data_IF_607018079489
#
_entry.id   IF_607018079489
#
_cell.length_a   1.000
_cell.length_b   1.000
_cell.length_c   1.000
_cell.angle_alpha   90.00
_cell.angle_beta   90.00
_cell.angle_gamma   90.00
#
_symmetry.space_group_name_H-M   'P 1'
#
loop_
_entity.id
_entity.type
_entity.pdbx_description
1 polymer ?
#
# COMPACT_ATOMS: atom_id res chain seq x y z
N UNK A 1 -15.29 -53.12 36.81
CA UNK A 1 -15.53 -52.00 36.22
C UNK A 1 -17.02 -51.08 36.11
N UNK A 2 -16.21 -50.11 36.96
CA UNK A 2 -17.90 -49.64 37.77
C UNK A 2 -19.13 -49.00 36.42
N UNK A 3 -20.07 -49.12 36.80
CA UNK A 3 -21.19 -49.05 35.93
C UNK A 3 -21.21 -47.20 35.45
N UNK A 4 -20.71 -46.77 36.92
CA UNK A 4 -20.60 -44.78 36.40
C UNK A 4 -19.89 -45.03 35.41
N UNK A 5 -18.96 -45.55 35.13
CA UNK A 5 -17.98 -44.63 34.26
C UNK A 5 -18.20 -45.04 32.59
N UNK A 6 -19.51 -46.45 32.28
CA UNK A 6 -19.95 -46.86 31.29
C UNK A 6 -21.27 -45.80 30.62
N UNK A 7 -21.57 -45.18 31.62
CA UNK A 7 -22.94 -44.11 31.31
C UNK A 7 -22.17 -42.98 30.83
N UNK A 8 -21.06 -42.49 31.48
CA UNK A 8 -20.24 -41.26 31.07
C UNK A 8 -19.78 -41.32 29.53
N UNK A 9 -19.39 -42.78 29.03
CA UNK A 9 -18.68 -43.48 27.90
C UNK A 9 -19.87 -43.14 26.49
N UNK A 10 -21.16 -43.97 27.43
CA UNK A 10 -22.59 -43.37 26.59
C UNK A 10 -23.00 -42.04 26.14
N UNK A 11 -22.64 -41.48 27.28
CA UNK A 11 -23.27 -39.98 27.35
C UNK A 11 -22.32 -39.13 26.24
N UNK A 12 -21.23 -39.40 26.12
CA UNK A 12 -19.86 -38.48 25.49
C UNK A 12 -20.14 -39.00 24.26
N UNK A 13 -20.99 -40.47 23.91
CA UNK A 13 -20.95 -40.51 22.94
C UNK A 13 -21.88 -40.94 21.60
N UNK A 14 -23.40 -40.20 22.57
CA UNK A 14 -24.77 -39.45 22.09
C UNK A 14 -24.56 -38.03 21.80
N UNK A 15 -23.82 -37.68 22.38
CA UNK A 15 -23.68 -35.91 22.45
C UNK A 15 -22.69 -35.96 21.14
N UNK A 16 -22.09 -36.90 20.68
CA UNK A 16 -21.26 -36.50 19.59
C UNK A 16 -21.57 -37.30 17.86
N UNK A 17 -23.23 -37.90 18.05
CA UNK A 17 -23.88 -38.60 17.43
C UNK A 17 -25.36 -38.22 17.22
N UNK A 18 -25.49 -36.61 17.22
CA UNK A 18 -27.06 -36.34 17.09
C UNK A 18 -26.14 -35.00 15.48
N UNK A 19 -26.57 -35.76 14.34
CA UNK A 19 -26.91 -35.40 13.72
C UNK A 19 -28.12 -34.65 13.52
N UNK A 20 -27.89 -33.51 13.29
CA UNK A 20 -28.60 -31.80 13.07
C UNK A 20 -29.51 -32.56 11.42
N UNK A 21 -30.37 -33.38 11.40
CA UNK A 21 -31.30 -34.11 10.35
C UNK A 21 -32.19 -32.38 9.87
N UNK A 22 -31.65 -31.20 9.60
CA UNK A 22 -32.42 -30.50 8.92
C UNK A 22 -33.08 -31.19 7.34
N UNK A 23 -34.60 -31.31 7.52
CA UNK A 23 -35.07 -31.47 6.13
C UNK A 23 -34.77 -29.94 5.10
N UNK A 24 -34.03 -30.17 4.02
CA UNK A 24 -33.94 -29.54 3.18
C UNK A 24 -34.32 -29.72 2.22
N UNK A 25 -35.73 -29.91 1.46
CA UNK A 25 -36.22 -29.85 0.23
C UNK A 25 -36.19 -28.81 -0.04
N UNK A 26 -35.71 -28.14 -1.25
CA UNK A 26 -35.92 -27.40 -2.33
C UNK A 26 -35.04 -27.44 -3.51
N UNK A 27 -35.38 -27.60 -4.24
CA UNK A 27 -35.16 -27.65 -5.50
C UNK A 27 -33.64 -27.30 -6.25
N UNK A 28 -33.00 -28.23 -6.47
CA UNK A 28 -32.19 -27.71 -8.33
C UNK A 28 -32.76 -26.84 -9.37
N UNK A 29 -32.12 -25.23 -8.78
CA UNK A 29 -32.42 -24.43 -10.24
C UNK A 29 -30.76 -24.60 -10.49
N UNK A 30 -30.70 -25.50 -11.50
CA UNK A 30 -29.54 -24.72 -12.40
C UNK A 30 -29.34 -23.47 -13.00
N UNK A 31 -29.13 -22.28 -12.22
CA UNK A 31 -28.66 -21.42 -12.71
C UNK A 31 -27.89 -21.09 -12.91
N UNK A 32 -27.33 -21.23 -14.28
CA UNK A 32 -25.78 -20.90 -14.69
C UNK A 32 -25.79 -18.85 -14.68
N UNK A 33 -26.20 -19.03 -13.72
CA UNK A 33 -25.76 -17.01 -13.54
C UNK A 33 -23.79 -17.47 -13.72
N UNK A 34 -23.93 -16.47 -14.76
CA UNK A 34 -22.42 -16.11 -15.13
C UNK A 34 -22.52 -14.99 -13.90
N UNK A 35 -21.74 -15.14 -12.53
CA UNK A 35 -21.65 -14.43 -11.69
C UNK A 35 -20.48 -13.58 -12.18
N UNK A 36 -20.63 -12.92 -12.89
CA UNK A 36 -19.76 -11.38 -12.89
C UNK A 36 -19.17 -11.26 -11.90
N UNK A 37 -18.00 -11.57 -11.30
CA UNK A 37 -17.07 -10.96 -10.26
C UNK A 37 -17.49 -9.84 -10.67
N UNK A 38 -18.48 -8.95 -9.94
CA UNK A 38 -18.64 -7.85 -9.97
C UNK A 38 -17.00 -7.03 -8.88
N UNK A 39 -16.44 -6.77 -9.63
CA UNK A 39 -15.75 -5.62 -9.24
C UNK A 39 -16.20 -4.50 -7.64
N UNK A 40 -15.83 -4.57 -6.80
CA UNK A 40 -15.97 -4.23 -5.72
C UNK A 40 -16.59 -2.70 -5.88
N UNK A 41 -18.13 -2.11 -6.09
CA UNK A 41 -18.74 -0.82 -6.82
C UNK A 41 -17.64 0.24 -5.51
N UNK A 42 -16.97 -0.06 -4.82
CA UNK A 42 -16.81 0.95 -3.48
C UNK A 42 -15.14 1.49 -3.54
N UNK A 43 -14.40 1.05 -4.58
CA UNK A 43 -13.24 1.17 -4.60
C UNK A 43 -12.84 2.41 -5.89
N UNK A 44 -13.82 3.08 -6.83
CA UNK A 44 -14.02 4.00 -7.50
C UNK A 44 -14.94 5.11 -7.38
N UNK A 45 -14.56 5.70 -6.61
CA UNK A 45 -15.32 7.09 -6.21
C UNK A 45 -15.51 7.59 -7.69
N UNK A 46 -16.47 7.88 -8.70
CA UNK A 46 -16.73 8.90 -9.57
C UNK A 46 -15.77 10.66 -9.54
N UNK A 47 -14.82 10.86 -10.02
CA UNK A 47 -14.24 11.89 -9.39
C UNK A 47 -13.98 13.24 -10.87
N UNK A 48 -14.79 12.57 -12.53
CA UNK A 48 -14.82 13.33 -13.63
C UNK A 48 -13.36 14.53 -13.71
N UNK A 49 -12.35 13.62 -13.87
CA UNK A 49 -11.18 14.22 -13.94
C UNK A 49 -10.38 14.04 -15.29
N UNK A 50 -10.07 14.94 -15.88
CA UNK A 50 -9.98 13.94 -17.18
C UNK A 50 -8.76 12.98 -17.08
N UNK A 51 -8.94 12.33 -17.94
CA UNK A 51 -7.44 10.95 -18.34
C UNK A 51 -7.09 11.17 -19.50
N UNK A 52 -6.20 11.38 -19.76
CA UNK A 52 -5.80 10.78 -21.47
C UNK A 52 -4.93 9.85 -21.43
N UNK A 53 -5.63 8.90 -22.24
CA UNK A 53 -5.05 7.38 -22.22
C UNK A 53 -4.39 7.39 -23.58
N UNK A 54 -3.14 7.05 -23.74
CA UNK A 54 -2.25 6.47 -24.62
C UNK A 54 -2.09 5.09 -25.10
N UNK A 55 -2.74 4.66 -25.62
CA UNK A 55 -3.38 3.00 -25.86
C UNK A 55 -3.40 2.71 -27.72
N UNK A 56 -3.04 1.71 -28.11
CA UNK A 56 -3.38 0.87 -29.36
C UNK A 56 -4.80 0.78 -29.27
N UNK A 57 -5.27 0.87 -30.72
CA UNK A 57 -6.50 0.92 -31.15
C UNK A 57 -7.38 -0.02 -30.74
N UNK A 58 -6.44 -1.69 -30.84
CA UNK A 58 -7.28 -3.00 -30.77
C UNK A 58 -7.86 -2.73 -28.91
N UNK A 59 -7.00 -2.09 -28.34
CA UNK A 59 -7.66 -1.71 -26.52
C UNK A 59 -8.24 -0.80 -26.15
N UNK A 60 -8.31 0.03 -27.34
CA UNK A 60 -9.16 1.28 -26.84
C UNK A 60 -10.42 1.17 -26.33
N UNK A 61 -11.40 0.56 -26.58
CA UNK A 61 -12.25 -0.07 -26.30
C UNK A 61 -12.44 -0.54 -24.78
N UNK A 62 -11.44 -1.58 -24.58
CA UNK A 62 -11.35 -2.19 -23.06
C UNK A 62 -11.00 -1.35 -22.03
N UNK A 63 -10.07 0.05 -22.33
CA UNK A 63 -10.05 1.06 -20.94
C UNK A 63 -10.83 2.26 -21.24
N UNK A 64 -11.73 2.48 -22.50
CA UNK A 64 -12.76 3.59 -21.84
C UNK A 64 -14.09 2.44 -21.26
N UNK A 65 -14.21 1.18 -21.69
CA UNK A 65 -15.23 0.69 -20.61
C UNK A 65 -14.97 0.59 -19.20
N UNK A 66 -13.85 0.72 -19.26
CA UNK A 66 -13.77 0.59 -17.55
C UNK A 66 -13.21 2.18 -17.08
N UNK A 67 -13.18 3.08 -17.97
CA UNK A 67 -12.74 4.32 -17.27
C UNK A 67 -13.92 5.02 -17.29
N UNK A 68 -14.93 5.06 -18.42
CA UNK A 68 -16.22 5.02 -18.29
C UNK A 68 -17.00 4.77 -16.88
N UNK A 69 -16.70 4.25 -16.16
CA UNK A 69 -16.84 4.20 -14.96
C UNK A 69 -16.76 5.13 -13.70
N UNK A 70 -15.44 4.92 -13.99
CA UNK A 70 -14.85 6.16 -12.86
C UNK A 70 -14.74 8.04 -13.60
N UNK A 71 -15.21 8.21 -14.08
CA UNK A 71 -15.04 9.72 -15.62
C UNK A 71 -15.50 9.87 -16.29
N UNK A 72 -16.04 10.99 -16.60
CA UNK A 72 -17.02 11.08 -18.28
C UNK A 72 -15.97 11.63 -19.11
N UNK A 73 -14.61 12.18 -18.24
CA UNK A 73 -13.35 12.60 -19.27
C UNK A 73 -12.26 12.22 -19.90
N UNK A 74 -12.68 11.19 -20.05
CA UNK A 74 -11.78 10.07 -20.82
C UNK A 74 -11.32 10.20 -22.39
N UNK A 75 -10.02 10.71 -22.55
CA UNK A 75 -10.21 11.42 -24.21
C UNK A 75 -8.73 10.19 -24.61
N UNK A 76 -8.76 9.85 -25.76
CA UNK A 76 -7.47 9.09 -26.53
C UNK A 76 -7.06 10.14 -26.99
N UNK A 77 -5.02 9.98 -27.11
CA UNK A 77 -4.38 10.86 -27.99
C UNK A 77 -3.65 9.92 -28.76
N UNK A 78 -3.10 10.23 -29.85
CA UNK A 78 -2.51 9.59 -31.09
C UNK A 78 -0.86 10.17 -30.36
N UNK A 79 -0.61 10.99 -30.26
CA UNK A 79 0.49 11.42 -29.56
C UNK A 79 0.84 12.10 -27.71
N UNK A 80 1.86 11.80 -27.55
CA UNK A 80 1.81 12.72 -26.42
C UNK A 80 2.33 14.17 -26.29
N UNK A 81 2.76 15.21 -27.91
CA UNK A 81 2.75 15.76 -27.32
C UNK A 81 1.85 16.52 -28.46
N UNK A 82 0.70 16.14 -27.87
CA UNK A 82 -0.51 17.00 -28.55
C UNK A 82 -0.98 17.76 -27.57
N UNK A 83 -1.08 19.11 -27.91
CA UNK A 83 -1.41 20.57 -27.11
C UNK A 83 -2.99 20.08 -26.29
N UNK A 84 -2.72 20.13 -25.06
CA UNK A 84 -4.03 20.20 -24.11
C UNK A 84 -4.15 18.93 -23.06
N UNK A 85 -2.74 18.78 -22.46
CA UNK A 85 -2.44 17.89 -21.54
C UNK A 85 -2.13 19.13 -19.91
N UNK A 86 -2.97 19.26 -19.37
CA UNK A 86 -2.98 20.31 -18.39
C UNK A 86 -2.34 19.65 -16.79
N UNK A 87 -2.10 20.47 -16.08
CA UNK A 87 -1.26 20.14 -14.91
C UNK A 87 -2.31 19.35 -13.68
N UNK A 88 -3.41 19.08 -14.22
CA UNK A 88 -4.72 18.73 -13.46
C UNK A 88 -4.98 17.41 -13.88
N UNK A 89 -4.78 17.22 -15.00
CA UNK A 89 -4.83 15.73 -15.76
C UNK A 89 -3.85 14.54 -15.50
N UNK A 90 -4.77 13.43 -15.16
CA UNK A 90 -3.91 11.98 -15.59
C UNK A 90 -3.97 11.51 -16.91
N UNK A 91 -2.46 11.03 -16.98
CA UNK A 91 -1.90 10.20 -17.99
C UNK A 91 -1.62 8.97 -18.11
N UNK A 92 -2.28 7.68 -19.03
CA UNK A 92 -2.30 6.54 -18.90
C UNK A 92 -1.50 6.00 -20.12
N UNK A 93 -0.59 5.06 -19.90
CA UNK A 93 0.30 5.18 -21.15
C UNK A 93 0.05 3.16 -21.14
N UNK A 94 -0.79 2.55 -22.23
CA UNK A 94 -0.54 1.31 -22.47
C UNK A 94 0.77 0.36 -23.44
N UNK A 95 1.78 -0.11 -22.28
CA UNK A 95 3.34 -0.59 -23.32
C UNK A 95 2.67 -1.12 -24.51
N UNK A 96 1.64 -1.77 -25.04
CA UNK A 96 1.74 -1.65 -26.88
C UNK A 96 1.86 -1.00 -26.98
N UNK A 97 1.27 0.78 -26.80
CA UNK A 97 1.48 1.58 -27.35
C UNK A 97 3.21 2.07 -27.51
N UNK A 98 4.14 1.77 -25.86
CA UNK A 98 5.11 2.16 -26.14
C UNK A 98 6.11 1.62 -26.99
N UNK A 99 5.86 0.25 -27.23
CA UNK A 99 6.16 -0.62 -28.63
C UNK A 99 5.91 -0.60 -29.57
N UNK A 100 5.10 0.41 -30.13
CA UNK A 100 5.09 0.60 -31.69
C UNK A 100 5.45 1.83 -31.75
N UNK A 101 6.23 2.84 -30.96
CA UNK A 101 6.02 4.44 -31.19
C UNK A 101 7.92 4.35 -30.71
N UNK A 102 8.59 5.45 -31.96
CA UNK A 102 9.94 6.03 -31.44
C UNK A 102 10.05 6.54 -30.38
N UNK A 103 11.18 5.80 -29.52
CA UNK A 103 11.41 5.84 -28.46
C UNK A 103 12.08 7.26 -28.00
N UNK A 104 12.79 7.89 -29.08
CA UNK A 104 13.46 8.92 -28.92
C UNK A 104 12.25 9.76 -28.34
N UNK A 105 11.36 9.83 -29.57
CA UNK A 105 9.82 11.04 -29.19
C UNK A 105 8.87 11.35 -28.35
N UNK A 106 9.17 10.26 -27.34
CA UNK A 106 7.93 9.85 -26.33
C UNK A 106 8.51 10.19 -25.00
N UNK A 107 10.13 9.56 -24.83
CA UNK A 107 10.49 9.69 -23.62
C UNK A 107 10.84 11.10 -23.58
N UNK A 108 10.67 12.25 -24.52
CA UNK A 108 10.79 13.41 -24.16
C UNK A 108 9.84 14.23 -23.64
N UNK A 109 8.60 13.76 -24.24
CA UNK A 109 7.08 13.96 -23.89
C UNK A 109 7.04 13.54 -22.78
N UNK A 110 7.26 12.34 -22.16
CA UNK A 110 6.78 11.79 -20.84
C UNK A 110 7.67 12.74 -19.63
N UNK A 111 8.76 12.76 -20.16
CA UNK A 111 9.73 13.58 -19.50
C UNK A 111 9.07 15.10 -18.99
N UNK A 112 9.01 15.66 -20.37
CA UNK A 112 8.09 16.74 -19.73
C UNK A 112 6.72 16.57 -18.88
N UNK A 113 6.11 16.03 -19.36
CA UNK A 113 4.63 15.76 -18.53
C UNK A 113 5.30 15.31 -17.18
N UNK A 114 6.17 14.80 -16.47
CA UNK A 114 6.62 14.39 -15.13
C UNK A 114 7.08 15.65 -14.85
N UNK A 115 7.98 16.53 -15.34
CA UNK A 115 8.56 17.34 -14.79
C UNK A 115 7.42 18.77 -14.57
N UNK A 116 6.52 18.75 -15.67
CA UNK A 116 5.25 19.62 -15.18
C UNK A 116 4.66 19.32 -14.04
N UNK A 117 4.52 18.53 -13.00
CA UNK A 117 4.04 17.53 -11.93
C UNK A 117 2.51 17.15 -12.76
N UNK A 118 2.60 16.59 -13.71
CA UNK A 118 1.62 15.56 -13.92
C UNK A 118 1.98 14.16 -13.83
N UNK A 119 0.38 13.90 -13.30
CA UNK A 119 0.73 12.07 -12.64
C UNK A 119 0.40 11.17 -14.62
N UNK A 120 1.45 10.39 -14.41
CA UNK A 120 1.79 9.06 -15.50
C UNK A 120 1.64 8.21 -14.71
N UNK A 121 1.14 7.10 -15.52
CA UNK A 121 0.47 5.64 -14.98
C UNK A 121 1.39 4.97 -16.26
N UNK A 122 2.50 4.50 -16.45
CA UNK A 122 2.37 2.92 -17.46
C UNK A 122 1.32 1.97 -17.18
N UNK A 123 1.20 1.05 -17.99
CA UNK A 123 0.55 -0.19 -17.93
C UNK A 123 0.69 -1.19 -18.93
N UNK A 124 1.46 -2.67 -18.01
CA UNK A 124 2.55 -3.52 -18.23
C UNK A 124 3.49 -3.47 -17.51
N UNK A 125 4.44 -4.96 -18.04
CA UNK A 125 5.06 -4.99 -16.69
C UNK A 125 6.82 -4.82 -17.14
N UNK A 126 6.91 -3.71 -17.84
CA UNK A 126 7.92 -3.34 -18.16
C UNK A 126 8.25 -1.53 -17.58
N UNK A 127 8.99 -1.19 -16.31
CA UNK A 127 9.13 0.43 -15.77
C UNK A 127 10.25 0.87 -16.21
N UNK A 128 11.09 0.40 -17.83
CA UNK A 128 12.25 0.99 -17.51
C UNK A 128 12.29 2.38 -18.51
N UNK A 129 11.07 2.29 -19.17
CA UNK A 129 10.66 3.73 -19.55
C UNK A 129 11.08 5.20 -18.61
N UNK A 130 10.11 4.94 -17.44
CA UNK A 130 10.31 5.66 -16.16
C UNK A 130 11.53 5.38 -15.67
N UNK A 131 11.49 4.87 -15.09
CA UNK A 131 13.34 4.27 -14.74
C UNK A 131 14.32 4.99 -15.46
N UNK A 132 14.34 4.98 -16.91
CA UNK A 132 15.35 6.15 -18.02
C UNK A 132 15.13 7.81 -17.45
N UNK A 133 14.06 7.74 -17.95
CA UNK A 133 13.31 9.41 -17.62
C UNK A 133 14.06 9.70 -15.93
N UNK A 134 13.85 9.89 -14.94
CA UNK A 134 14.08 9.50 -13.46
C UNK A 134 15.43 9.38 -13.33
N UNK A 135 16.30 8.56 -13.72
CA UNK A 135 17.66 8.32 -13.65
C UNK A 135 18.35 9.89 -14.53
N UNK A 136 17.91 10.20 -15.50
CA UNK A 136 18.17 11.47 -16.00
C UNK A 136 18.13 12.52 -15.74
N UNK A 137 17.16 12.49 -14.63
CA UNK A 137 16.55 13.93 -14.23
C UNK A 137 17.43 13.63 -12.58
N UNK A 138 18.02 12.70 -12.15
CA UNK A 138 18.32 12.37 -10.88
C UNK A 138 17.13 12.52 -9.93
N UNK A 139 16.23 12.09 -10.00
CA UNK A 139 14.79 11.79 -9.51
C UNK A 139 14.65 10.46 -8.43
N UNK A 140 13.86 10.68 -7.52
CA UNK A 140 14.29 9.60 -6.65
C UNK A 140 13.15 8.70 -7.34
N UNK A 141 12.95 7.29 -6.99
CA UNK A 141 12.55 6.43 -7.18
C UNK A 141 12.05 4.96 -6.66
N UNK A 142 11.13 4.59 -6.55
CA UNK A 142 10.70 2.95 -5.93
C UNK A 142 9.93 2.01 -7.31
N UNK A 143 10.31 2.10 -8.09
CA UNK A 143 9.54 1.04 -8.97
C UNK A 143 9.84 -0.40 -9.43
N UNK A 144 9.20 -1.69 -9.16
CA UNK A 144 9.52 -2.64 -8.69
C UNK A 144 9.29 -3.88 -9.12
N UNK A 145 10.34 -4.36 -10.15
CA UNK A 145 10.06 -5.00 -11.50
C UNK A 145 8.88 -6.12 -11.20
N UNK A 146 8.15 -6.39 -12.48
CA UNK A 146 7.14 -7.55 -12.14
C UNK A 146 5.84 -7.15 -11.85
N UNK A 147 5.60 -5.57 -11.43
CA UNK A 147 3.93 -4.99 -11.42
C UNK A 147 3.53 -5.08 -12.96
N UNK A 148 1.77 -4.74 -12.82
CA UNK A 148 1.32 -4.97 -13.72
C UNK A 148 1.20 -3.43 -14.39
N UNK A 149 1.27 -2.58 -13.37
CA UNK A 149 1.20 -0.60 -14.04
C UNK A 149 2.75 -0.10 -12.67
N UNK A 150 2.72 1.38 -12.83
CA UNK A 150 3.95 2.06 -12.73
C UNK A 150 3.14 3.02 -12.60
N UNK A 151 3.16 3.67 -11.70
CA UNK A 151 2.89 5.52 -11.75
C UNK A 151 4.39 6.54 -11.09
N UNK A 152 4.28 7.65 -11.51
CA UNK A 152 5.32 8.27 -11.21
C UNK A 152 4.46 10.23 -11.16
N UNK A 153 4.91 10.99 -10.19
CA UNK A 153 4.49 12.35 -9.86
C UNK A 153 6.05 13.02 -9.54
N UNK A 154 6.16 14.18 -10.17
CA UNK A 154 6.68 15.19 -9.38
C UNK A 154 6.35 16.16 -9.08
N UNK A 155 6.52 17.35 -8.28
CA UNK A 155 6.13 18.40 -7.82
C UNK A 155 6.96 18.94 -8.21
N UNK A 156 7.11 20.09 -8.84
CA UNK A 156 8.00 21.09 -9.18
C UNK A 156 7.78 22.08 -8.35
N UNK A 157 7.27 22.22 -7.59
CA UNK A 157 7.11 23.67 -6.55
C UNK A 157 8.21 23.42 -5.28
N UNK A 158 7.38 21.84 -4.83
CA UNK A 158 8.53 21.56 -4.01
C UNK A 158 9.49 20.70 -4.06
N UNK A 159 9.72 20.12 -4.74
CA UNK A 159 10.65 18.80 -5.55
C UNK A 159 10.31 17.74 -5.04
N UNK A 160 9.13 16.69 -4.42
CA UNK A 160 8.55 15.63 -3.66
C UNK A 160 8.47 14.76 -4.80
N UNK A 161 8.25 13.84 -4.33
CA UNK A 161 8.00 12.82 -5.70
C UNK A 161 7.21 11.38 -5.06
N UNK A 162 6.38 11.40 -6.04
CA UNK A 162 5.86 10.47 -5.49
C UNK A 162 5.47 8.86 -6.22
N UNK A 163 5.43 8.06 -6.56
CA UNK A 163 5.74 6.57 -7.01
C UNK A 163 4.36 5.69 -7.10
N UNK A 164 4.04 4.70 -7.60
CA UNK A 164 3.33 3.40 -6.97
C UNK A 164 3.57 2.37 -7.94
N UNK A 165 3.11 1.24 -7.21
CA UNK A 165 3.70 -0.55 -8.16
C UNK A 165 1.88 -1.19 -7.65
N UNK A 166 1.64 -1.83 -8.78
CA UNK A 166 0.23 -2.18 -9.15
C UNK A 166 0.64 -3.39 -9.33
N UNK A 167 0.48 -4.53 -8.58
CA UNK A 167 -0.04 -5.80 -8.75
C UNK A 167 -1.27 -6.75 -8.29
N UNK A 168 -1.78 -6.61 -9.30
CA UNK A 168 -3.02 -7.59 -9.26
C UNK A 168 -2.77 -9.59 -9.36
N UNK A 169 -3.13 -10.44 -8.33
CA UNK A 169 -3.05 -11.63 -8.62
C UNK A 169 -3.69 -12.24 -9.80
N UNK A 170 -3.45 -13.00 -10.68
CA UNK A 170 -4.52 -13.42 -11.85
C UNK A 170 -4.61 -14.83 -11.21
N UNK A 171 -6.20 -14.88 -10.97
CA UNK A 171 -7.06 -16.01 -10.67
C UNK A 171 -8.02 -16.57 -11.57
N UNK A 172 -8.17 -16.27 -13.22
CA UNK A 172 -8.33 -16.93 -14.04
C UNK A 172 -10.36 -16.39 -14.39
N UNK A 173 -10.25 -15.32 -13.42
CA UNK A 173 -11.70 -15.18 -13.52
C UNK A 173 -12.34 -13.24 -12.80
N UNK A 174 -10.69 -13.01 -12.61
CA UNK A 174 -10.75 -11.36 -12.83
C UNK A 174 -10.37 -11.19 -13.71
N UNK A 175 -11.21 -9.99 -14.30
CA UNK A 175 -10.16 -8.99 -15.97
C UNK A 175 -9.42 -8.70 -15.13
N UNK A 176 -8.28 -8.69 -14.55
CA UNK A 176 -6.93 -7.71 -13.91
C UNK A 176 -6.50 -6.79 -14.93
N UNK A 177 -7.18 -6.36 -16.16
CA UNK A 177 -6.44 -5.36 -16.91
C UNK A 177 -7.50 -3.92 -16.17
N UNK A 178 -9.14 -4.45 -16.14
CA UNK A 178 -9.82 -3.45 -15.77
C UNK A 178 -9.60 -2.84 -14.19
N UNK A 179 -9.20 -3.91 -13.21
CA UNK A 179 -8.30 -3.48 -12.07
C UNK A 179 -7.59 -2.74 -11.87
N UNK A 180 -6.32 -2.80 -12.84
CA UNK A 180 -4.92 -2.54 -13.05
C UNK A 180 -5.51 -0.87 -13.28
N UNK A 181 -6.41 -1.05 -14.57
CA UNK A 181 -6.71 1.10 -15.17
C UNK A 181 -7.45 1.42 -14.13
N UNK A 182 -8.60 1.26 -13.63
CA UNK A 182 -9.61 1.55 -12.35
C UNK A 182 -8.24 2.24 -11.18
N UNK A 183 -7.36 1.29 -10.74
CA UNK A 183 -6.76 1.91 -9.78
C UNK A 183 -5.45 2.89 -10.28
N UNK A 184 -4.87 2.16 -11.05
CA UNK A 184 -4.10 3.50 -11.90
C UNK A 184 -4.52 5.14 -12.18
N UNK A 185 -6.05 4.43 -12.90
CA UNK A 185 -6.59 6.22 -12.60
C UNK A 185 -6.94 6.98 -11.66
N UNK A 186 -7.59 6.34 -10.52
CA UNK A 186 -7.75 6.69 -8.85
C UNK A 186 -6.28 6.91 -8.23
N UNK A 187 -5.11 6.52 -8.16
CA UNK A 187 -4.38 6.82 -7.96
C UNK A 187 -3.40 8.34 -9.08
N UNK A 188 -3.69 8.23 -10.06
CA UNK A 188 -2.93 9.46 -10.76
C UNK A 188 -3.81 10.61 -10.05
N UNK A 189 -5.60 10.50 -10.15
CA UNK A 189 -6.66 11.36 -9.94
C UNK A 189 -5.90 11.68 -8.32
N UNK A 190 -5.79 11.34 -7.41
CA UNK A 190 -5.62 10.89 -6.13
C UNK A 190 -4.34 12.54 -5.99
N UNK A 191 -3.19 11.92 -6.88
CA UNK A 191 -1.84 12.80 -7.11
C UNK A 191 -2.07 14.05 -7.76
N UNK A 192 -2.89 14.09 -8.48
CA UNK A 192 -3.46 15.32 -9.57
C UNK A 192 -4.37 16.39 -8.38
N UNK A 193 -5.11 15.65 -7.86
CA UNK A 193 -5.06 16.46 -6.33
C UNK A 193 -4.94 17.20 -5.31
N UNK A 194 -3.20 17.29 -5.29
CA UNK A 194 -2.55 16.87 -4.10
C UNK A 194 -2.74 16.23 -2.81
N UNK A 195 -3.54 15.09 -2.83
CA UNK A 195 -3.57 14.33 -2.20
C UNK A 195 -2.92 13.56 -1.46
N UNK A 196 -2.68 13.47 0.04
CA UNK A 196 -1.60 12.57 0.75
C UNK A 196 -1.77 11.36 0.04
N UNK A 197 -0.18 10.30 0.35
CA UNK A 197 -0.90 9.02 0.05
C UNK A 197 -1.32 8.17 0.86
N UNK A 198 -1.41 9.05 1.96
CA UNK A 198 -2.38 7.95 3.56
C UNK A 198 -3.71 8.39 3.16
N UNK A 199 -4.51 8.13 3.07
CA UNK A 199 -6.23 8.00 3.11
C UNK A 199 -6.78 8.70 4.10
N UNK A 200 -7.36 9.18 5.01
CA UNK A 200 -8.29 8.75 5.97
C UNK A 200 -9.27 8.39 5.27
N UNK A 201 -9.34 7.22 5.79
CA UNK A 201 -10.71 6.26 5.39
C UNK A 201 -11.37 7.05 5.73
N UNK A 202 -12.54 7.62 5.42
CA UNK A 202 -13.75 7.99 6.23
C UNK A 202 -14.58 6.93 6.89
N UNK A 203 -14.62 6.55 7.67
CA UNK A 203 -15.69 6.07 8.29
C UNK A 203 -17.09 5.58 7.88
N UNK A 204 -17.40 6.89 7.47
CA UNK A 204 -18.60 6.56 6.94
C UNK A 204 -18.59 6.12 5.37
N UNK A 205 -17.84 5.93 4.52
CA UNK A 205 -18.35 5.41 3.14
C UNK A 205 -17.63 3.91 3.46
N UNK A 206 -17.57 2.82 4.39
CA UNK A 206 -17.60 1.60 4.52
C UNK A 206 -19.17 1.07 4.32
N UNK A 207 -19.25 0.44 3.49
CA UNK A 207 -20.82 0.00 3.33
C UNK A 207 -21.13 -1.41 4.00
N UNK A 208 -21.50 -1.40 5.22
CA UNK A 208 -22.80 -1.99 5.64
C UNK A 208 -22.89 -3.46 5.56
N UNK A 209 -21.89 -4.34 4.96
CA UNK A 209 -22.21 -5.60 4.67
C UNK A 209 -20.85 -6.26 5.58
N UNK A 210 -19.49 -5.42 6.01
CA UNK A 210 -18.55 -5.83 7.38
C UNK A 210 -19.51 -5.64 8.50
N UNK A 211 -20.69 -6.34 9.11
CA UNK A 211 -21.22 -5.85 10.49
C UNK A 211 -20.11 -6.49 11.27
N UNK A 212 -19.21 -5.22 11.41
CA UNK A 212 -18.73 -4.88 12.65
C UNK A 212 -17.52 -4.13 12.40
N UNK A 213 -17.86 -2.74 12.27
CA UNK A 213 -16.35 -1.95 12.00
C UNK A 213 -16.73 -1.33 13.42
N UNK A 214 -15.06 -1.38 14.40
CA UNK A 214 -15.41 -1.19 15.99
C UNK A 214 -15.52 0.27 15.61
N UNK A 215 -16.63 1.04 15.44
CA UNK A 215 -16.72 2.48 15.94
C UNK A 215 -15.61 2.39 16.84
N UNK A 216 -14.23 2.78 16.55
CA UNK A 216 -13.23 3.37 17.68
C UNK A 216 -14.23 5.32 17.97
N UNK A 217 -14.55 5.23 18.90
CA UNK A 217 -15.18 7.31 19.07
C UNK A 217 -14.42 7.88 19.62
N UNK A 218 -12.71 7.75 18.78
CA UNK A 218 -11.74 8.68 18.35
C UNK A 218 -12.06 8.90 16.76
N UNK A 219 -12.27 10.13 16.10
CA UNK A 219 -12.05 10.00 14.46
C UNK A 219 -10.67 9.93 14.24
N UNK A 220 -9.76 8.79 14.30
CA UNK A 220 -8.26 8.87 13.60
C UNK A 220 -7.63 10.74 13.55
N UNK A 221 -7.80 11.79 14.41
CA UNK A 221 -6.72 12.41 14.00
C UNK A 221 -5.51 12.30 14.34
N UNK A 222 -4.72 11.77 12.87
CA UNK A 222 -3.63 12.43 12.38
C UNK A 222 -3.74 13.76 12.52
N UNK A 223 -2.88 13.86 14.11
CA UNK A 223 -3.44 15.26 13.75
C UNK A 223 -2.37 15.73 12.31
N UNK A 224 -2.85 16.71 11.60
CA UNK A 224 -2.49 17.28 10.40
C UNK A 224 -1.01 17.66 11.05
N UNK A 225 -0.18 16.94 10.46
CA UNK A 225 1.28 17.38 10.29
C UNK A 225 1.09 18.76 9.82
N UNK A 226 1.15 19.62 10.47
CA UNK A 226 2.19 20.90 10.08
C UNK A 226 3.60 20.30 9.99
N UNK A 227 3.50 20.21 8.25
CA UNK A 227 4.40 20.06 7.56
C UNK A 227 4.89 21.77 7.03
N UNK A 228 5.28 22.45 7.89
CA UNK A 228 6.40 23.36 7.64
C UNK A 228 7.11 22.79 6.16
N UNK A 229 7.77 23.96 5.78
CA UNK A 229 8.15 23.33 4.06
C UNK A 229 9.28 23.09 4.12
N UNK A 230 10.12 22.19 4.89
CA UNK A 230 11.30 21.68 5.56
C UNK A 230 11.11 20.49 5.52
N UNK A 231 10.54 19.71 4.75
CA UNK A 231 10.58 18.69 4.47
C UNK A 231 10.22 18.29 2.71
N UNK A 232 11.45 17.56 2.04
CA UNK A 232 11.35 16.94 0.64
C UNK A 232 10.42 15.73 0.59
N UNK A 233 9.57 15.09 0.35
CA UNK A 233 9.08 13.60 0.03
C UNK A 233 9.42 13.09 -1.13
N UNK A 234 10.00 11.40 -0.60
CA UNK A 234 9.79 10.19 -1.25
C UNK A 234 8.70 9.41 -0.92
N UNK A 235 7.44 9.57 -1.70
CA UNK A 235 6.35 8.28 -1.39
C UNK A 235 6.30 7.81 -2.37
N UNK A 236 6.05 6.25 -1.96
CA UNK A 236 4.89 5.53 -2.97
C UNK A 236 4.35 4.66 -2.27
N UNK A 237 3.54 4.04 -3.44
CA UNK A 237 2.24 3.01 -2.94
C UNK A 237 2.13 1.85 -3.64
N UNK A 238 2.37 0.79 -2.91
CA UNK A 238 2.26 -0.62 -3.56
C UNK A 238 0.78 -1.37 -2.86
N UNK A 239 -0.13 -1.60 -4.27
CA UNK A 239 -1.07 -2.12 -4.40
C UNK A 239 -0.91 -3.99 -4.49
N UNK A 240 -1.49 -4.71 -4.15
CA UNK A 240 -1.34 -6.07 -3.92
C UNK A 240 -2.72 -6.68 -3.70
N UNK A 241 -3.75 -6.65 -5.04
CA UNK A 241 -4.37 -7.55 -4.72
C UNK A 241 -4.36 -9.03 -4.77
N UNK A 242 -5.22 -10.19 -3.63
CA UNK A 242 -5.10 -11.39 -3.35
C UNK A 242 -6.50 -11.52 -4.34
N UNK A 243 -6.66 -12.37 -4.80
CA UNK A 243 -8.56 -12.43 -5.22
C UNK A 243 -8.72 -13.08 -4.19
N UNK A 244 -8.22 -14.32 -3.63
CA UNK A 244 -8.70 -14.95 -2.39
C UNK A 244 -8.90 -14.44 -1.72
N UNK A 245 -7.78 -13.99 -0.50
CA UNK A 245 -7.37 -13.70 0.44
C UNK A 245 -7.63 -12.66 1.21
N UNK A 246 -7.20 -11.44 -0.02
CA UNK A 246 -7.51 -9.94 0.61
C UNK A 246 -6.71 -8.83 -0.05
N UNK A 247 -6.42 -7.49 0.59
CA UNK A 247 -6.05 -6.49 -0.36
C UNK A 247 -5.00 -6.21 0.78
N UNK A 248 -3.87 -5.83 0.29
CA UNK A 248 -2.60 -5.45 0.92
C UNK A 248 -2.36 -3.95 0.45
N UNK A 249 -2.04 -3.17 1.31
CA UNK A 249 -1.78 -1.77 0.61
C UNK A 249 -0.22 -1.42 1.68
N UNK A 250 0.40 -1.02 0.53
CA UNK A 250 2.07 -0.41 0.91
C UNK A 250 2.38 1.11 0.79
N UNK A 251 2.19 2.01 2.08
CA UNK A 251 2.79 3.02 1.64
C UNK A 251 4.26 3.34 2.54
N UNK A 252 5.00 3.96 1.29
CA UNK A 252 6.02 4.44 2.13
C UNK A 252 6.71 5.36 1.78
N UNK A 253 7.03 6.61 2.83
CA UNK A 253 7.59 7.79 2.75
C UNK A 253 8.56 8.36 3.54
N UNK A 254 9.50 8.70 2.68
CA UNK A 254 10.73 8.85 3.52
C UNK A 254 10.96 10.32 3.44
N UNK A 255 10.84 11.41 4.34
CA UNK A 255 11.14 13.12 4.33
C UNK A 255 12.54 13.03 4.54
N UNK A 256 13.37 14.04 3.63
CA UNK A 256 14.61 14.42 3.94
C UNK A 256 14.23 15.70 4.91
N UNK A 257 15.43 16.17 5.83
CA UNK A 257 15.26 17.25 6.50
C UNK A 257 15.72 18.37 5.95
N UNK A 258 14.72 19.85 5.13
CA UNK A 258 15.60 20.86 4.73
C UNK A 258 16.14 21.69 5.70
N UNK A 259 17.60 22.64 5.41
CA UNK A 259 17.94 23.35 5.94
C UNK A 259 18.52 22.79 7.55
N UNK A 260 18.71 21.60 7.77
CA UNK A 260 19.13 20.82 8.79
C UNK A 260 20.49 22.00 9.51
N UNK A 261 20.77 22.77 9.27
CA UNK A 261 22.12 23.76 9.88
C UNK A 261 23.62 22.77 9.35
N UNK A 262 23.37 21.65 9.01
CA UNK A 262 24.82 21.08 9.37
C UNK A 262 25.47 20.44 7.59
N UNK A 263 26.58 20.63 7.62
CA UNK A 263 27.21 20.25 6.62
C UNK A 263 27.59 18.89 6.73
N UNK A 264 27.64 18.32 7.62
CA UNK A 264 27.95 17.10 7.92
C UNK A 264 27.18 16.10 7.02
N UNK A 265 26.07 16.04 7.68
CA UNK A 265 24.88 14.95 8.09
C UNK A 265 23.84 15.33 6.91
N UNK A 266 22.84 14.31 6.65
CA UNK A 266 21.27 14.85 6.37
C UNK A 266 20.52 13.29 6.75
N UNK A 267 19.74 14.58 7.42
CA UNK A 267 18.88 13.12 8.11
C UNK A 267 17.33 12.92 7.67
N UNK A 268 16.91 12.02 7.56
CA UNK A 268 16.06 11.09 6.66
C UNK A 268 14.87 10.44 7.79
N UNK A 269 13.63 10.74 7.56
CA UNK A 269 12.59 10.05 8.56
C UNK A 269 11.52 9.34 7.35
N UNK A 270 11.97 8.24 7.82
CA UNK A 270 10.90 6.78 7.33
C UNK A 270 9.76 6.68 7.96
N UNK A 271 8.54 6.32 7.12
CA UNK A 271 7.24 6.48 7.67
C UNK A 271 6.96 5.65 6.76
N UNK A 272 6.50 3.96 7.56
CA UNK A 272 6.18 2.46 7.07
C UNK A 272 5.08 1.99 7.34
N UNK A 273 4.53 2.23 6.28
CA UNK A 273 2.49 1.90 6.38
C UNK A 273 2.05 0.99 5.52
N UNK A 274 1.95 0.22 6.25
CA UNK A 274 1.40 -1.26 5.63
C UNK A 274 -0.25 -2.24 6.33
N UNK A 275 -1.26 -1.84 5.72
CA UNK A 275 -2.57 -2.18 5.68
C UNK A 275 -3.26 -3.69 5.36
N UNK A 276 -3.78 -4.44 5.76
CA UNK A 276 -4.09 -6.03 5.30
C UNK A 276 -5.61 -5.66 5.14
N UNK A 277 -6.11 -6.12 4.41
CA UNK A 277 -7.82 -5.44 3.94
C UNK A 277 -8.01 -7.54 3.79
N UNK A 278 -8.31 -8.31 5.22
CA UNK A 278 -8.74 -10.13 4.46
C UNK A 278 -10.35 -10.11 3.81
N UNK A 279 -10.51 -11.05 3.16
CA UNK A 279 -11.48 -11.60 2.49
C UNK A 279 -12.59 -12.02 3.64
N UNK A 280 -12.87 -11.87 5.00
CA UNK A 280 -13.52 -12.36 6.00
C UNK A 280 -14.91 -13.23 5.40
N UNK A 281 -15.66 -12.25 4.95
CA UNK A 281 -16.78 -12.21 4.25
C UNK A 281 -17.05 -12.38 2.49
N UNK A 282 -17.01 -13.16 2.11
CA UNK A 282 -17.85 -14.62 2.39
C UNK A 282 -16.74 -15.48 2.61
N UNK A 283 -15.49 -15.55 2.28
CA UNK A 283 -14.34 -16.63 1.97
C UNK A 283 -13.66 -17.23 3.15
N UNK A 284 -14.03 -16.47 4.42
CA UNK A 284 -13.22 -16.79 5.80
C UNK A 284 -11.52 -16.64 5.58
N UNK A 285 -11.46 -15.90 5.14
CA UNK A 285 -9.62 -15.38 5.19
C UNK A 285 -9.69 -14.48 6.32
N UNK A 286 -8.62 -14.63 7.06
CA UNK A 286 -7.94 -13.69 8.11
C UNK A 286 -7.18 -13.63 8.30
N UNK A 287 -6.48 -12.35 8.58
CA UNK A 287 -4.81 -11.96 8.61
C UNK A 287 -4.16 -12.54 10.47
N UNK A 288 -2.99 -13.12 9.66
CA UNK A 288 -2.40 -14.16 10.96
C UNK A 288 -1.48 -13.17 11.60
N UNK A 289 -0.42 -12.53 10.55
CA UNK A 289 0.83 -11.72 10.60
C UNK A 289 0.99 -10.51 9.86
N UNK A 290 1.40 -9.26 10.08
CA UNK A 290 2.28 -8.37 9.53
C UNK A 290 3.32 -8.04 10.02
N UNK A 291 4.21 -7.99 8.66
CA UNK A 291 5.91 -7.55 8.79
C UNK A 291 6.66 -7.04 8.60
N UNK A 292 7.10 -5.44 9.11
CA UNK A 292 7.79 -4.14 8.05
C UNK A 292 9.31 -5.40 8.81
N UNK A 293 10.02 -5.32 7.94
CA UNK A 293 11.90 -5.66 7.91
C UNK A 293 12.49 -5.34 6.96
N UNK A 294 13.71 -4.59 7.71
CA UNK A 294 14.96 -4.70 6.10
C UNK A 294 15.96 -4.05 7.16
N UNK A 295 17.01 -3.08 6.31
CA UNK A 295 18.25 -2.42 6.69
C UNK A 295 18.54 -1.26 5.81
N UNK A 296 18.90 -0.79 6.57
CA UNK A 296 20.50 0.68 5.69
C UNK A 296 21.52 0.23 5.84
N UNK A 297 21.88 -0.63 5.50
CA UNK A 297 22.88 -1.44 5.26
C UNK A 297 24.12 -0.44 4.36
N UNK A 298 23.69 0.20 4.05
CA UNK A 298 24.58 1.34 3.20
C UNK A 298 26.45 1.95 3.92
N UNK A 299 27.31 2.69 2.87
CA UNK A 299 28.48 2.97 3.31
C UNK A 299 27.90 4.19 3.92
N UNK A 300 28.43 5.11 5.14
CA UNK A 300 27.87 6.41 5.36
C UNK A 300 26.88 6.66 6.77
N UNK A 301 25.90 5.72 6.11
CA UNK A 301 24.36 5.52 6.80
C UNK A 301 23.86 4.81 8.21
N UNK A 302 23.41 5.65 8.93
CA UNK A 302 23.36 5.31 10.55
C UNK A 302 21.66 5.28 10.50
N UNK A 303 21.49 4.48 11.65
CA UNK A 303 20.03 4.67 12.44
C UNK A 303 20.07 5.50 13.87
N UNK A 304 19.75 6.03 14.20
CA UNK A 304 19.50 7.36 14.86
C UNK A 304 18.67 6.67 15.97
N UNK A 305 17.42 6.34 15.18
CA UNK A 305 16.19 6.04 16.06
C UNK A 305 15.36 4.95 15.24
N UNK A 306 14.40 4.20 16.15
CA UNK A 306 13.34 3.23 16.24
C UNK A 306 12.34 3.93 16.64
N UNK A 307 10.90 3.44 16.24
CA UNK A 307 9.85 3.04 17.02
C UNK A 307 10.44 2.42 18.12
N UNK A 308 9.91 3.27 19.25
CA UNK A 308 10.03 2.10 20.65
C UNK A 308 9.89 1.23 21.12
N UNK A 309 10.13 0.85 22.37
CA UNK A 309 10.44 -0.54 23.16
C UNK A 309 9.71 -1.45 23.61
N UNK A 310 8.20 -1.45 23.03
CA UNK A 310 6.80 -1.61 23.87
C UNK A 310 6.75 -2.92 22.63
N UNK A 311 7.11 -4.27 22.96
CA UNK A 311 6.27 -5.29 23.31
C UNK A 311 4.34 -4.93 23.35
N UNK A 312 3.61 -4.86 22.74
CA UNK A 312 2.22 -4.37 22.95
C UNK A 312 1.55 -5.09 24.43
N UNK A 313 1.96 -6.49 24.69
CA UNK A 313 1.90 -6.75 25.98
C UNK A 313 0.32 -6.39 26.45
N UNK A 314 -1.09 -6.45 25.94
CA UNK A 314 -2.17 -6.08 26.55
C UNK A 314 -2.23 -4.30 26.52
N UNK A 315 -1.96 -3.74 25.49
CA UNK A 315 -2.19 -2.42 25.32
C UNK A 315 -3.37 -2.37 23.80
N UNK A 316 -4.24 -1.51 24.02
CA UNK A 316 -5.00 -1.42 22.82
C UNK A 316 -4.80 -0.50 21.57
N UNK A 317 -3.52 0.47 22.03
CA UNK A 317 -2.75 1.10 21.54
C UNK A 317 -1.43 1.38 21.32
N UNK A 318 -0.31 1.77 20.43
CA UNK A 318 0.98 2.11 20.17
C UNK A 318 0.99 2.99 20.02
N UNK A 319 2.38 4.43 20.49
CA UNK A 319 2.54 5.15 19.83
C UNK A 319 3.45 5.42 19.38
N UNK A 320 3.84 6.03 18.05
CA UNK A 320 5.41 6.36 18.11
C UNK A 320 5.58 7.43 18.29
N UNK A 321 7.07 7.92 18.57
CA UNK A 321 7.72 8.96 19.01
C UNK A 321 9.34 8.89 18.57
N UNK A 322 9.30 9.81 17.40
CA UNK A 322 10.45 9.85 16.85
C UNK A 322 11.69 11.19 16.70
N UNK A 323 11.33 11.47 18.38
CA UNK A 323 12.74 12.40 18.94
C UNK A 323 14.08 12.08 18.79
N UNK A 324 14.76 13.21 17.87
CA UNK A 324 16.06 13.12 17.87
C UNK A 324 16.89 14.55 18.30
N UNK A 325 17.52 15.27 18.83
CA UNK A 325 18.57 16.14 18.70
C UNK A 325 20.26 16.17 18.35
N UNK A 326 20.71 16.71 17.82
CA UNK A 326 22.03 17.32 16.97
C UNK A 326 22.24 18.50 17.46
N UNK A 327 23.36 18.79 17.17
CA UNK A 327 24.21 19.99 17.67
C UNK A 327 24.57 20.46 15.61
N UNK A 328 23.65 21.43 15.32
CA UNK A 328 24.54 22.23 13.72
C UNK A 328 25.89 22.47 13.92
N UNK A 329 26.42 23.14 12.92
CA UNK A 329 27.83 23.46 12.76
C UNK A 329 27.70 24.46 13.48
N UNK A 330 27.06 25.64 13.47
CA UNK A 330 26.86 26.87 14.18
C UNK A 330 26.80 27.02 15.95
N UNK A 331 26.95 25.53 16.54
CA UNK A 331 26.93 24.88 17.37
C UNK A 331 25.29 25.23 18.46
N UNK A 332 24.40 24.96 17.74
CA UNK A 332 22.55 25.31 18.11
C UNK A 332 22.48 24.17 18.23
N UNK A 333 21.95 23.73 19.17
CA UNK A 333 21.02 22.06 19.55
C UNK A 333 19.56 22.38 18.51
N UNK A 334 19.84 21.69 17.63
CA UNK A 334 18.15 21.54 17.02
C UNK A 334 17.78 20.20 17.78
N UNK A 335 16.32 20.12 18.11
CA UNK A 335 15.53 19.25 18.52
C UNK A 335 14.21 18.90 17.01
N UNK A 336 14.38 17.38 16.86
CA UNK A 336 13.27 17.18 16.11
C UNK A 336 11.95 16.07 16.60
N UNK A 337 11.22 16.41 16.42
CA UNK A 337 10.10 15.41 16.88
C UNK A 337 8.89 15.05 16.31
N UNK A 338 8.86 14.05 15.54
CA UNK A 338 7.52 13.49 14.93
C UNK A 338 6.95 12.40 16.41
N UNK A 339 5.39 12.18 16.13
CA UNK A 339 4.53 11.33 16.60
C UNK A 339 3.32 10.96 16.36
N UNK A 340 2.93 9.87 16.31
CA UNK A 340 1.28 9.44 16.06
C UNK A 340 1.30 8.12 17.00
N UNK A 341 -0.04 7.69 16.57
CA UNK A 341 -0.32 6.28 17.18
C UNK A 341 -1.11 5.35 16.06
N UNK A 342 -1.05 4.38 16.41
CA UNK A 342 -2.26 3.43 15.89
C UNK A 342 -2.73 2.31 16.88
N UNK A 343 -3.51 1.97 16.68
CA UNK A 343 -4.47 0.98 17.34
C UNK A 343 -3.57 -1.18 17.22
N UNK A 344 -3.69 -1.52 18.99
CA UNK A 344 -2.64 -2.31 18.45
C UNK A 344 -3.70 -3.73 19.35
N UNK A 345 -5.05 -3.60 19.57
CA UNK A 345 -5.85 -4.27 20.14
C UNK A 345 -6.11 -5.47 20.04
N UNK A 346 -6.04 -6.57 20.82
CA UNK A 346 -5.72 -7.71 20.54
C UNK A 346 -4.68 -8.43 19.42
N UNK A 347 -3.56 -7.72 19.37
CA UNK A 347 -1.91 -7.38 18.93
C UNK A 347 -0.90 -7.65 19.46
N UNK A 348 -0.17 -8.90 19.38
CA UNK A 348 1.33 -8.80 19.46
C UNK A 348 2.30 -8.47 18.93
N UNK A 349 2.70 -6.90 19.31
CA UNK A 349 3.47 -6.51 18.22
C UNK A 349 5.17 -7.16 19.31
N UNK A 350 6.03 -7.76 17.98
CA UNK A 350 7.28 -8.21 18.52
C UNK A 350 8.22 -7.02 17.73
N UNK A 351 9.60 -5.98 18.75
CA UNK A 351 10.56 -5.18 17.97
C UNK A 351 11.61 -6.17 17.85
N UNK A 352 12.32 -6.67 16.72
CA UNK A 352 13.17 -7.41 16.65
C UNK A 352 14.58 -6.26 16.38
N UNK A 353 14.25 -4.59 16.63
CA UNK A 353 15.03 -4.11 15.81
C UNK A 353 16.37 -3.50 16.47
N UNK A 354 17.54 -4.02 15.29
CA UNK A 354 19.11 -3.64 15.99
C UNK A 354 19.86 -2.62 15.03
N UNK A 355 20.07 -1.79 16.47
CA UNK A 355 20.96 -0.57 15.90
C UNK A 355 22.37 -0.58 15.29
N UNK A 356 22.96 -1.68 16.20
CA UNK A 356 24.39 -1.98 15.72
C UNK A 356 24.38 -2.60 14.42
N UNK A 357 23.35 -3.33 13.81
CA UNK A 357 23.02 -4.24 12.82
C UNK A 357 23.03 -3.65 11.67
N UNK A 358 21.94 -1.80 12.42
CA UNK A 358 21.36 -1.06 10.86
C UNK A 358 20.47 -2.11 10.94
N UNK A 359 19.39 -3.36 11.42
CA UNK A 359 18.54 -3.78 10.56
C UNK A 359 17.08 -3.15 11.82
N UNK A 360 16.08 -3.34 10.65
CA UNK A 360 14.82 -2.97 11.35
C UNK A 360 13.95 -4.05 11.28
N UNK A 361 12.77 -4.38 11.94
CA UNK A 361 12.58 -5.72 12.06
C UNK A 361 10.57 -5.52 13.29
N UNK A 362 9.93 -5.21 12.47
CA UNK A 362 8.49 -5.01 13.84
C UNK A 362 7.32 -5.97 12.87
N UNK A 363 7.27 -6.95 13.79
CA UNK A 363 6.32 -7.93 13.59
C UNK A 363 5.06 -8.05 14.51
N UNK A 364 3.46 -7.94 13.96
CA UNK A 364 2.81 -7.66 14.55
C UNK A 364 1.75 -8.95 13.84
N UNK A 365 1.63 -9.72 15.31
CA UNK A 365 0.90 -10.97 15.45
C UNK A 365 -0.41 -10.73 15.63
N UNK A 366 -1.26 -10.82 14.78
CA UNK A 366 -2.74 -10.83 15.35
C UNK A 366 -3.63 -12.16 15.82
N UNK A 367 -4.53 -11.93 16.73
CA UNK A 367 -4.87 -13.53 17.56
C UNK A 367 -6.46 -13.19 16.02
N UNK A 368 -6.13 -14.32 15.19
CA UNK A 368 -6.87 -14.72 13.96
C UNK A 368 -8.54 -15.32 14.52
N UNK A 369 -8.21 -15.60 15.92
CA UNK A 369 -9.47 -15.73 16.64
C UNK A 369 -10.76 -13.83 16.90
N UNK A 370 -9.76 -13.04 16.79
CA UNK A 370 -10.57 -11.75 17.10
C UNK A 370 -10.72 -11.28 15.63
N UNK A 371 -11.64 -9.93 16.00
CA UNK A 371 -12.15 -9.13 14.79
C UNK A 371 -10.73 -8.72 14.20
N UNK A 372 -9.57 -8.14 15.15
CA UNK A 372 -8.83 -7.13 14.03
C UNK A 372 -8.15 -7.96 13.17
N UNK A 373 -7.85 -9.33 13.30
CA UNK A 373 -7.91 -10.35 12.02
C UNK A 373 -9.18 -10.43 10.92
N UNK A 374 -9.77 -10.22 11.25
CA UNK A 374 -11.18 -10.15 10.12
C UNK A 374 -11.11 -9.16 9.18
N UNK A 375 -10.93 -8.00 10.08
CA UNK A 375 -11.05 -6.69 9.73
C UNK A 375 -9.82 -6.02 9.04
N UNK A 376 -10.02 -4.52 8.33
CA UNK A 376 -8.61 -3.98 8.03
C UNK A 376 -7.55 -3.55 9.51
N UNK A 377 -6.50 -3.97 9.19
CA UNK A 377 -5.04 -3.54 9.94
C UNK A 377 -4.50 -2.87 9.23
N UNK A 378 -3.61 -1.93 9.94
CA UNK A 378 -2.61 -1.36 9.97
C UNK A 378 -1.42 -1.16 10.70
N UNK A 379 -0.41 -1.86 10.02
CA UNK A 379 0.94 -1.39 10.74
C UNK A 379 1.68 0.06 10.78
N UNK A 380 2.06 0.80 11.49
CA UNK A 380 2.80 2.18 10.62
C UNK A 380 3.79 2.96 11.61
N UNK A 381 4.90 2.05 11.70
CA UNK A 381 5.62 1.82 12.66
C UNK A 381 6.96 3.36 11.67
N UNK A 382 7.80 3.31 12.38
CA UNK A 382 8.84 4.22 11.82
C UNK A 382 10.41 4.58 12.32
N UNK A 383 11.28 5.24 11.58
CA UNK A 383 12.49 5.15 11.78
C UNK A 383 12.94 6.62 11.63
N UNK A 384 14.24 6.73 11.79
CA UNK A 384 15.43 8.10 11.45
C UNK A 384 16.53 7.78 10.95
N UNK A 385 17.08 7.83 10.18
CA UNK A 385 18.04 7.60 9.45
C UNK A 385 19.04 9.10 9.32
N UNK A 386 20.23 9.00 9.46
CA UNK A 386 21.08 9.86 9.29
C UNK A 386 22.42 9.19 7.90
N UNK A 387 22.65 10.00 7.21
CA UNK A 387 23.02 10.02 5.74
C UNK A 387 24.99 10.96 6.03
N UNK A 388 25.11 10.89 5.20
CA UNK A 388 26.66 11.58 5.42
C UNK A 388 25.96 12.87 4.11
N UNK A 389 26.28 14.35 4.26
CA UNK A 389 25.61 15.63 3.53
C UNK A 389 25.63 14.60 2.00
N UNK A 390 24.86 15.54 0.87
CA UNK A 390 24.91 15.47 -0.21
C UNK A 390 25.27 13.95 -0.32
N UNK A 391 24.50 12.49 -0.04
CA UNK A 391 24.42 11.29 0.07
C UNK A 391 23.52 11.10 -0.74
N UNK A 392 23.42 10.32 -1.20
CA UNK A 392 21.67 8.97 -1.85
C UNK A 392 21.68 8.50 -0.43
N UNK A 393 20.54 8.38 0.22
CA UNK A 393 19.97 7.53 0.72
C UNK A 393 19.36 6.37 0.55
N UNK A 394 19.82 5.23 0.88
CA UNK A 394 19.58 3.79 0.71
C UNK A 394 18.77 2.37 1.27
N UNK A 395 17.49 2.40 1.18
CA UNK A 395 17.21 1.14 2.50
C UNK A 395 17.02 0.33 1.39
N UNK A 396 16.74 -1.24 2.09
CA UNK A 396 16.41 -2.17 1.56
C UNK A 396 15.53 -2.90 2.78
N UNK A 397 13.75 -2.83 2.19
CA UNK A 397 12.67 -2.84 2.61
C UNK A 397 12.14 -4.29 2.10
N UNK A 398 11.35 -4.77 3.44
CA UNK A 398 10.23 -6.17 2.74
C UNK A 398 9.41 -6.08 3.88
N UNK A 399 8.57 -6.07 3.56
CA UNK A 399 7.10 -6.72 3.70
C UNK A 399 6.82 -8.29 3.97
N UNK A 400 5.96 -8.63 4.72
CA UNK A 400 5.13 -9.97 4.57
C UNK A 400 3.79 -9.70 5.24
N UNK A 401 2.90 -10.12 4.73
CA UNK A 401 1.31 -10.54 5.40
C UNK A 401 1.00 -11.82 5.40
N UNK A 402 0.96 -12.28 6.70
CA UNK A 402 0.35 -13.75 6.36
C UNK A 402 -1.10 -14.03 6.26
N UNK A 403 -2.02 -14.28 5.37
CA UNK A 403 -3.02 -14.88 5.57
C UNK A 403 -3.66 -16.53 6.22
N UNK A 404 -4.84 -16.75 6.40
CA UNK A 404 -4.87 -18.21 7.28
C UNK A 404 -6.57 -17.89 6.93
N UNK A 405 -6.93 -19.45 6.41
CA UNK A 405 -8.31 -19.63 6.12
C UNK A 405 -9.09 -19.80 7.61
N UNK A 406 -10.41 -19.94 8.15
CA UNK A 406 -11.19 -20.49 8.67
C UNK A 406 -12.18 -21.52 8.17
N UNK A 407 -11.84 -22.88 8.28
CA UNK A 407 -12.38 -24.27 7.79
C UNK A 407 -13.64 -24.23 8.57
N UNK A 408 -13.90 -23.44 9.91
CA UNK A 408 -14.97 -23.67 10.81
C UNK A 408 -14.77 -24.83 12.18
N UNK A 409 -13.70 -25.15 12.09
CA UNK A 409 -13.07 -25.74 13.19
C UNK A 409 -12.09 -25.01 13.71
N UNK A 410 -10.74 -24.83 13.20
CA UNK A 410 -9.37 -24.29 12.67
C UNK A 410 -9.06 -23.01 11.66
N UNK A 411 -8.18 -22.46 12.50
CA UNK A 411 -7.27 -21.87 11.00
C UNK A 411 -6.45 -22.60 10.00
N UNK A 412 -6.30 -22.84 8.86
CA UNK A 412 -5.52 -23.09 7.62
C UNK A 412 -5.14 -22.32 6.62
N UNK A 413 -4.52 -22.93 5.90
CA UNK A 413 -4.27 -22.32 4.41
C UNK A 413 -2.90 -21.27 4.91
N UNK A 414 -1.91 -21.09 6.00
CA UNK A 414 -1.38 -20.09 6.40
C UNK A 414 -0.14 -19.60 4.79
N UNK A 415 -0.54 -18.66 4.54
CA UNK A 415 0.08 -18.57 3.24
C UNK A 415 1.28 -16.90 3.26
N UNK A 416 1.75 -16.72 3.24
CA UNK A 416 2.91 -16.05 3.97
C UNK A 416 3.11 -15.08 2.24
N UNK A 417 2.53 -13.85 1.89
CA UNK A 417 2.81 -12.97 0.44
C UNK A 417 4.32 -12.20 1.23
N UNK A 418 5.03 -12.26 0.47
CA UNK A 418 6.61 -11.66 1.04
C UNK A 418 6.62 -10.31 -0.26
N UNK A 419 7.31 -9.44 0.10
CA UNK A 419 7.33 -8.09 -0.63
C UNK A 419 9.01 -7.90 -0.59
N UNK A 420 9.17 -8.19 -1.49
CA UNK A 420 10.93 -7.18 -1.42
C UNK A 420 11.23 -6.34 -2.61
N UNK A 421 10.89 -4.63 -2.10
CA UNK A 421 10.83 -3.64 -3.11
C UNK A 421 12.18 -3.59 -3.43
N UNK A 422 13.59 -4.32 -2.70
CA UNK A 422 14.68 -4.28 -3.35
C UNK A 422 15.65 -3.10 -2.66
N UNK A 423 16.51 -2.85 -3.02
CA UNK A 423 17.28 -1.33 -2.61
C UNK A 423 16.09 0.18 -3.22
N UNK A 424 16.33 0.33 -2.82
CA UNK A 424 15.51 2.25 -2.90
C UNK A 424 16.59 3.19 -3.04
N UNK A 425 16.41 4.22 -3.74
CA UNK A 425 17.56 5.28 -3.92
C UNK A 425 16.63 6.78 -4.10
N UNK A 426 17.30 7.30 -2.64
CA UNK A 426 16.97 9.01 -2.81
C UNK A 426 17.77 10.11 -2.80
N UNK A 427 17.42 10.92 -3.57
CA UNK A 427 18.53 12.25 -3.75
C UNK A 427 17.98 13.37 -3.58
#
# INVERSE_FOLDING_TARGET
MNKEKWYLVLLATLVMLVPVAIPITVSALSSEESATVTEPTENFAFTDKKVIVLVDESKEAKYFSRLTQSTSKATTVSSINDQGILNSDVVLIDQSWLEKTDKAVYNDGIENIILYGIPVVTIGADPDILISILEKNDLSRALDPGCDAYGYIYDPVGGGTSSCNILCEKDGKTDVTEVVIGTAYNWGVKKAMGMSPREKIDPTEVDVRSKTVLQTDAPFELGRFNWNSQWQSADWFELYYQHTRGWINLVNAHYELNNDQTTTYDFWMSDFYLETVPKWDPNRYSTSDSVIRGNVAYSGQQNVRYDFDQSSQGQSTTSIELGFSYLSDGGMTIGINAAWSYTVQDVVLVNNCNMGARIYDWWHNLDESKLVAHSTYCANPGMVTRISSGATFYINENRAVTFCHFNGLWYDDFKQCTYNSGMHSYT
#
